data_IF_666054212442
#
_entry.id   IF_666054212442
#
_cell.length_a   1.000
_cell.length_b   1.000
_cell.length_c   1.000
_cell.angle_alpha   90.00
_cell.angle_beta   90.00
_cell.angle_gamma   90.00
#
_symmetry.space_group_name_H-M   'P 1'
#
loop_
_entity.id
_entity.type
_entity.pdbx_description
1 polymer ?
#
# COMPACT_ATOMS: atom_id res chain seq x y z
N UNK A 1 9.41 -5.84 -4.58
CA UNK A 1 9.04 -6.57 -3.11
C UNK A 1 9.73 -7.27 -2.53
N UNK A 2 9.52 -8.38 -3.38
CA UNK A 2 9.64 -9.68 -3.15
C UNK A 2 10.93 -10.24 -2.54
N UNK A 3 12.01 -9.49 -3.00
CA UNK A 3 13.18 -9.90 -2.49
C UNK A 3 13.28 -9.30 -1.46
N UNK A 4 12.67 -8.41 -0.84
CA UNK A 4 13.19 -7.30 0.04
C UNK A 4 12.38 -8.65 1.75
N UNK A 5 11.49 -8.58 1.12
CA UNK A 5 10.36 -10.01 1.59
C UNK A 5 11.14 -11.12 2.42
N UNK A 6 12.02 -11.70 1.56
CA UNK A 6 12.47 -12.65 1.31
C UNK A 6 14.02 -12.73 2.44
N UNK A 7 14.72 -11.64 1.81
CA UNK A 7 15.59 -11.58 2.57
C UNK A 7 15.60 -11.22 4.20
N UNK A 8 14.42 -10.39 4.12
CA UNK A 8 14.16 -10.12 6.04
C UNK A 8 13.59 -11.10 6.54
N UNK A 9 13.21 -12.19 5.99
CA UNK A 9 12.39 -13.44 6.63
C UNK A 9 13.75 -14.31 7.05
N UNK A 10 14.78 -14.38 6.02
CA UNK A 10 15.82 -15.23 5.89
C UNK A 10 17.05 -14.54 6.98
N UNK A 11 17.11 -13.31 7.18
CA UNK A 11 17.33 -12.37 8.48
C UNK A 11 17.11 -13.03 9.45
N UNK A 12 16.15 -13.01 9.76
CA UNK A 12 15.22 -13.71 11.05
C UNK A 12 15.21 -15.14 11.08
N UNK A 13 15.59 -15.87 10.46
CA UNK A 13 16.03 -17.37 10.48
C UNK A 13 14.87 -17.87 10.60
N UNK A 14 13.59 -17.14 10.00
CA UNK A 14 12.18 -17.63 9.76
C UNK A 14 11.91 -18.76 8.23
N UNK A 15 10.84 -19.28 8.47
CA UNK A 15 11.12 -20.41 7.42
C UNK A 15 9.34 -20.07 6.56
N UNK A 16 9.31 -19.83 5.71
CA UNK A 16 7.70 -19.32 4.65
C UNK A 16 6.78 -19.53 5.81
N UNK A 17 6.62 -21.11 6.58
CA UNK A 17 5.27 -21.29 7.38
C UNK A 17 5.31 -20.56 8.25
N UNK A 18 6.53 -19.92 9.40
CA UNK A 18 6.09 -18.87 9.93
C UNK A 18 5.98 -17.66 9.44
N UNK A 19 6.41 -16.66 8.92
CA UNK A 19 5.51 -16.23 8.22
C UNK A 19 4.79 -15.81 7.51
N UNK A 20 3.83 -16.94 6.65
CA UNK A 20 2.33 -17.27 6.84
C UNK A 20 1.56 -16.95 7.81
N UNK A 21 2.36 -17.76 8.88
CA UNK A 21 1.02 -17.79 10.21
C UNK A 21 1.08 -16.33 10.53
N UNK A 22 2.62 -15.72 10.63
CA UNK A 22 1.92 -14.42 11.31
C UNK A 22 1.48 -13.57 10.29
N UNK A 23 1.61 -12.81 9.21
CA UNK A 23 1.17 -12.09 8.25
C UNK A 23 -0.32 -12.51 7.77
N UNK A 24 -0.95 -14.10 8.42
CA UNK A 24 -2.32 -14.35 8.03
C UNK A 24 -2.68 -14.75 6.67
N UNK A 25 -1.69 -15.42 5.76
CA UNK A 25 -1.48 -16.09 4.73
C UNK A 25 -1.31 -17.19 4.06
N UNK A 26 -1.80 -17.98 3.22
CA UNK A 26 -0.76 -19.05 3.10
C UNK A 26 0.33 -19.21 2.75
N UNK A 27 0.72 -20.42 2.63
CA UNK A 27 2.69 -20.24 2.39
C UNK A 27 2.71 -20.19 0.93
N UNK A 28 1.66 -20.93 0.56
CA UNK A 28 1.95 -20.00 -1.19
C UNK A 28 1.28 -18.71 -1.64
N UNK A 29 0.74 -18.28 -0.84
CA UNK A 29 1.08 -16.85 -0.54
C UNK A 29 2.46 -16.07 -0.91
N UNK A 30 2.87 -16.36 0.26
CA UNK A 30 4.25 -16.31 0.53
C UNK A 30 5.32 -16.13 -0.53
N UNK A 31 5.39 -17.86 -0.87
CA UNK A 31 6.04 -18.05 -2.30
C UNK A 31 5.90 -17.72 -3.58
N UNK A 32 4.70 -17.02 -3.97
CA UNK A 32 4.03 -16.18 -5.03
C UNK A 32 4.57 -14.76 -4.51
N UNK A 33 4.57 -14.53 -3.92
CA UNK A 33 5.06 -12.95 -3.02
C UNK A 33 6.24 -12.59 -2.83
N UNK A 34 7.35 -13.88 -2.67
CA UNK A 34 8.81 -14.06 -2.58
C UNK A 34 9.27 -13.83 -3.88
N UNK A 35 8.62 -14.64 -4.62
CA UNK A 35 9.15 -14.98 -6.24
C UNK A 35 8.66 -13.91 -7.26
N UNK A 36 7.72 -12.46 -6.61
CA UNK A 36 7.10 -11.89 -7.55
C UNK A 36 6.05 -12.43 -8.60
N UNK A 37 5.44 -13.05 -8.30
CA UNK A 37 4.63 -13.78 -9.28
C UNK A 37 3.61 -12.78 -9.34
N UNK A 38 2.68 -12.38 -7.92
CA UNK A 38 2.11 -11.68 -7.45
C UNK A 38 2.45 -10.45 -7.03
N UNK A 39 1.97 -9.52 -6.83
CA UNK A 39 1.77 -8.42 -5.78
C UNK A 39 1.28 -8.46 -5.01
N UNK A 40 1.89 -8.17 -3.75
CA UNK A 40 1.59 -7.38 -2.50
C UNK A 40 -0.09 -6.91 -2.12
N UNK A 41 -1.61 -7.94 -1.82
CA UNK A 41 -2.61 -7.35 -2.05
C UNK A 41 -2.87 -6.15 -1.00
N UNK A 42 -3.18 -5.10 -1.36
CA UNK A 42 -3.23 -3.99 -0.50
C UNK A 42 -3.84 -3.74 0.58
N UNK A 43 -4.65 -5.02 1.19
CA UNK A 43 -4.87 -5.42 2.64
C UNK A 43 -4.09 -5.79 3.39
N UNK A 44 -2.64 -6.59 2.92
CA UNK A 44 -1.56 -7.12 3.61
C UNK A 44 -0.48 -6.04 3.61
N UNK A 45 -0.28 -4.78 2.45
CA UNK A 45 0.82 -4.31 2.89
C UNK A 45 0.72 -3.18 4.13
N UNK A 46 0.01 -3.00 5.12
CA UNK A 46 0.64 -2.80 6.35
C UNK A 46 1.32 -3.65 6.92
N UNK A 47 0.86 -4.77 7.45
CA UNK A 47 1.54 -5.93 7.88
C UNK A 47 2.97 -6.35 7.28
N UNK A 48 2.88 -6.44 5.89
CA UNK A 48 4.10 -6.56 5.29
C UNK A 48 5.14 -5.14 5.34
N UNK A 49 4.75 -4.14 5.34
CA UNK A 49 5.82 -3.14 5.98
C UNK A 49 6.05 -3.05 7.13
N UNK A 50 5.20 -3.26 8.03
CA UNK A 50 5.78 -3.41 9.71
C UNK A 50 6.61 -4.81 9.85
N UNK A 51 6.45 -5.66 9.15
CA UNK A 51 7.37 -6.70 8.90
C UNK A 51 8.83 -6.17 8.39
N UNK A 52 8.55 -5.51 7.35
CA UNK A 52 10.46 -5.33 7.19
C UNK A 52 10.79 -3.86 7.44
N UNK A 53 9.87 -3.64 8.03
CA UNK A 53 10.41 -2.05 9.07
C UNK A 53 10.44 -0.65 8.17
N UNK A 54 10.32 -0.92 7.03
CA UNK A 54 10.56 0.22 6.00
C UNK A 54 9.88 -0.15 4.46
N UNK A 55 9.22 0.94 3.92
CA UNK A 55 8.94 0.90 2.43
C UNK A 55 9.78 1.01 1.39
N UNK A 56 10.13 -0.12 0.81
CA UNK A 56 11.36 -0.32 -0.20
C UNK A 56 10.66 -0.37 -1.58
N UNK A 57 9.49 0.85 -1.74
CA UNK A 57 9.10 1.27 -3.17
C UNK A 57 9.77 2.77 -2.77
N UNK A 58 10.33 3.07 -4.01
CA UNK A 58 10.43 4.65 -4.48
C UNK A 58 9.87 5.70 -4.09
N UNK A 59 10.29 6.84 -3.90
CA UNK A 59 8.87 7.94 -3.34
C UNK A 59 9.33 8.96 -4.91
N UNK A 60 8.33 9.18 -5.16
CA UNK A 60 8.44 10.48 -6.78
C UNK A 60 8.00 11.49 -6.22
N UNK A 61 7.63 12.12 -5.02
CA UNK A 61 7.07 13.01 -4.10
C UNK A 61 5.95 13.76 -5.22
N UNK A 62 5.45 12.81 -6.68
CA UNK A 62 4.43 13.38 -6.56
C UNK A 62 2.97 13.16 -6.06
N UNK A 63 1.91 14.17 -5.94
CA UNK A 63 0.77 14.20 -5.31
C UNK A 63 -0.05 12.64 -5.37
N UNK A 64 -0.11 11.93 -6.49
CA UNK A 64 -0.74 11.04 -6.76
C UNK A 64 -0.05 10.06 -5.97
N UNK A 65 0.89 9.65 -6.64
CA UNK A 65 2.13 8.67 -5.45
C UNK A 65 1.63 9.14 -4.10
N UNK A 66 2.02 10.08 -3.56
CA UNK A 66 1.43 10.13 -2.46
C UNK A 66 -0.17 9.45 -1.77
N UNK A 67 -0.52 9.53 -2.16
CA UNK A 67 -2.17 9.90 -2.01
C UNK A 67 -2.45 8.09 -2.16
N UNK A 68 -1.46 7.49 -3.21
CA UNK A 68 -1.54 5.73 -3.13
C UNK A 68 -1.10 5.28 -2.21
N UNK A 69 0.52 5.67 -1.80
CA UNK A 69 1.40 5.31 -0.72
C UNK A 69 0.59 5.28 0.63
N UNK A 70 -0.10 6.35 0.84
CA UNK A 70 -0.40 6.49 2.14
C UNK A 70 -1.79 5.61 2.14
N UNK A 71 -2.65 5.26 1.31
CA UNK A 71 -3.42 4.46 1.16
C UNK A 71 -2.92 3.10 1.38
N UNK A 72 -2.17 2.83 0.64
CA UNK A 72 -2.21 1.27 0.53
C UNK A 72 -1.11 1.30 1.96
N UNK A 73 -0.43 2.17 2.69
CA UNK A 73 0.04 2.12 4.04
C UNK A 73 -0.69 1.78 5.12
N UNK A 74 -2.69 2.41 4.76
CA UNK A 74 -3.11 1.79 5.57
C UNK A 74 -4.46 0.88 5.51
N UNK A 75 -4.06 -0.05 4.07
CA UNK A 75 -4.39 -1.42 3.89
C UNK A 75 -5.86 -0.92 2.88
N UNK A 76 -6.43 0.55 2.30
CA UNK A 76 -7.21 1.00 1.82
C UNK A 76 -7.25 0.70 0.34
N UNK A 77 -8.46 -0.05 0.01
CA UNK A 77 -8.55 -0.01 -1.42
C UNK A 77 -9.17 1.12 -2.19
N UNK A 78 -9.13 1.85 -3.26
CA UNK A 78 -9.43 2.90 -4.07
C UNK A 78 -10.94 3.51 -3.07
N UNK A 79 -11.83 2.12 -3.60
CA UNK A 79 -13.23 2.06 -2.70
C UNK A 79 -13.37 2.53 -1.66
N UNK A 80 -12.59 1.66 -0.72
CA UNK A 80 -12.55 2.51 0.83
C UNK A 80 -11.64 3.69 1.21
N UNK A 81 -10.95 4.33 0.23
CA UNK A 81 -10.54 5.67 0.51
C UNK A 81 -11.92 6.59 0.31
N UNK A 82 -12.16 5.90 -1.12
CA UNK A 82 -13.14 6.82 -1.79
C UNK A 82 -14.32 7.19 -0.62
N UNK A 83 -14.69 6.00 -0.05
CA UNK A 83 -16.07 5.77 0.82
C UNK A 83 -15.32 6.97 2.19
N UNK A 84 -14.21 7.01 2.81
CA UNK A 84 -13.65 7.37 3.88
C UNK A 84 -13.75 8.80 3.47
N UNK A 85 -13.56 9.27 2.18
CA UNK A 85 -13.60 10.52 1.97
C UNK A 85 -14.92 11.18 1.49
N UNK A 86 -15.62 10.25 1.41
CA UNK A 86 -16.95 11.55 0.75
C UNK A 86 -16.70 11.38 -0.75
N UNK A 87 -15.50 10.44 -1.51
CA UNK A 87 -15.85 11.06 -2.64
C UNK A 87 -15.98 9.67 -3.68
N UNK A 88 -16.05 9.87 -5.12
CA UNK A 88 -16.00 8.61 -6.10
C UNK A 88 -14.55 7.91 -6.07
N UNK A 89 -14.95 6.43 -6.31
CA UNK A 89 -13.58 5.72 -6.73
C UNK A 89 -12.94 5.94 -7.42
N UNK A 90 -14.09 6.76 -8.76
CA UNK A 90 -13.14 7.10 -10.06
C UNK A 90 -12.37 8.59 -9.90
N UNK A 91 -12.87 9.81 -8.61
CA UNK A 91 -11.57 10.51 -8.59
C UNK A 91 -10.87 10.38 -7.81
N UNK A 92 -10.96 9.20 -6.98
CA UNK A 92 -9.00 8.48 -6.13
C UNK A 92 -8.60 8.13 -7.32
N UNK A 93 -8.85 7.44 -8.24
CA UNK A 93 -8.01 7.11 -9.36
C UNK A 93 -7.55 8.23 -10.13
N UNK A 94 -8.13 8.79 -10.64
CA UNK A 94 -8.08 10.32 -11.47
C UNK A 94 -6.71 11.22 -10.43
N UNK A 95 -6.92 11.21 -9.37
CA UNK A 95 -6.27 12.21 -8.78
C UNK A 95 -5.14 11.17 -8.39
N UNK A 96 -5.01 10.03 -8.05
CA UNK A 96 -3.41 9.24 -8.49
C UNK A 96 -2.85 8.33 -9.22
N UNK A 97 -3.76 8.65 -10.51
CA UNK A 97 -2.67 8.63 -11.87
C UNK A 97 -2.73 10.36 -12.36
N UNK A 98 -2.72 11.12 -11.75
CA UNK A 98 -2.27 12.75 -11.96
C UNK A 98 -3.10 13.70 -13.10
N UNK A 99 -4.37 12.85 -13.16
CA UNK A 99 -5.15 13.61 -14.25
C UNK A 99 -5.77 14.69 -13.67
N UNK A 100 -6.16 14.39 -12.74
CA UNK A 100 -6.67 15.97 -12.36
C UNK A 100 -5.97 16.94 -11.16
N UNK A 101 -5.68 18.24 -11.26
CA UNK A 101 -5.09 19.28 -10.67
C UNK A 101 -6.25 19.77 -9.70
N UNK A 102 -5.69 20.87 -8.89
CA UNK A 102 -6.25 21.52 -8.14
C UNK A 102 -7.12 22.23 -8.40
N UNK A 103 -8.27 21.52 -9.29
CA UNK A 103 -9.33 22.56 -10.17
C UNK A 103 -10.42 22.63 -8.76
N UNK A 104 -10.24 21.84 -8.22
CA UNK A 104 -11.45 21.32 -7.06
C UNK A 104 -10.86 21.68 -5.53
N UNK A 105 -11.03 22.81 -4.66
CA UNK A 105 -10.35 22.96 -3.70
C UNK A 105 -10.78 22.00 -2.76
N UNK A 106 -12.11 21.78 -2.77
CA UNK A 106 -13.14 20.65 -1.69
C UNK A 106 -12.22 19.81 -1.69
N UNK A 107 -11.94 19.06 -2.70
CA UNK A 107 -11.37 17.64 -3.37
C UNK A 107 -10.14 17.93 -2.39
N UNK A 108 -8.99 18.74 -2.89
CA UNK A 108 -7.84 18.88 -2.62
C UNK A 108 -7.87 18.58 -1.21
N UNK A 109 -9.00 19.35 -0.36
CA UNK A 109 -8.59 19.66 1.27
C UNK A 109 -9.41 18.23 1.65
N UNK A 110 -9.66 17.43 0.94
CA UNK A 110 -10.16 16.03 1.30
C UNK A 110 -8.83 15.28 1.55
N UNK A 111 -7.95 15.40 0.38
CA UNK A 111 -6.83 14.53 0.41
C UNK A 111 -6.08 15.11 1.04
N UNK A 112 -5.93 16.78 1.21
CA UNK A 112 -4.58 17.12 1.92
C UNK A 112 -5.02 16.54 3.82
N UNK A 113 -6.28 16.80 3.97
CA UNK A 113 -6.37 15.69 5.28
C UNK A 113 -6.04 14.77 5.64
N UNK A 114 -6.19 13.57 4.49
CA UNK A 114 -6.11 12.16 4.49
C UNK A 114 -4.57 12.15 4.52
N UNK A 115 -3.77 12.97 4.16
CA UNK A 115 -2.08 13.08 3.79
C UNK A 115 -1.86 13.43 5.35
N UNK A 116 -2.67 14.22 5.78
CA UNK A 116 -1.96 14.60 7.40
C UNK A 116 -2.35 13.92 8.19
N UNK A 117 -2.60 12.85 8.26
CA UNK A 117 -3.48 12.21 9.23
C UNK A 117 -1.97 10.61 9.51
N UNK A 118 -1.26 10.84 8.49
CA UNK A 118 -0.20 9.77 9.05
C UNK A 118 0.54 9.51 9.77
#
# INVERSE_FOLDING_TARGET
>A
MGDHLRKARMDRGLWQEHLAAELGVSVSTICNWEGNHTSVATRYLPKVLAFLGYDPREETGQLGDRIRRHRERQGLSQDALAEKLGLNASTVTAWERGRVRRLFPEVWRRFEAFLAEG
#
